data_IF_243941272904
#
_entry.id   IF_243941272904
#
_cell.length_a   1.000
_cell.length_b   1.000
_cell.length_c   1.000
_cell.angle_alpha   90.00
_cell.angle_beta   90.00
_cell.angle_gamma   90.00
#
_symmetry.space_group_name_H-M   'P 1'
#
loop_
_entity.id
_entity.type
_entity.pdbx_description
1 polymer ?
#
# COMPACT_ATOMS: atom_id res chain seq x y z
N UNK A 1 -5.48 -2.99 6.39
CA UNK A 1 -5.11 -3.52 7.29
C UNK A 1 -5.72 -3.88 8.91
N UNK A 2 -7.21 -3.01 8.57
CA UNK A 2 -8.38 -3.35 9.74
C UNK A 2 -8.52 -5.07 10.22
N UNK A 3 -8.35 -5.98 8.93
CA UNK A 3 -8.75 -7.41 8.81
C UNK A 3 -7.23 -8.16 9.44
N UNK A 4 -6.26 -7.53 9.80
CA UNK A 4 -4.82 -7.94 10.62
C UNK A 4 -5.13 -8.20 11.81
N UNK A 5 -6.22 -7.43 12.45
CA UNK A 5 -5.92 -7.08 13.56
C UNK A 5 -6.78 -8.30 14.68
N UNK A 6 -7.81 -8.75 14.45
CA UNK A 6 -7.60 -10.42 14.69
C UNK A 6 -7.02 -11.26 15.14
N UNK A 7 -6.52 -11.54 13.85
CA UNK A 7 -5.18 -12.49 13.58
C UNK A 7 -3.93 -12.36 14.49
N UNK A 8 -3.48 -10.68 14.55
CA UNK A 8 -2.42 -10.47 15.30
C UNK A 8 -2.78 -10.69 17.12
N UNK A 9 -4.08 -10.30 17.39
CA UNK A 9 -4.51 -10.63 18.97
C UNK A 9 -4.61 -11.81 19.43
N UNK A 10 -4.70 -12.78 18.24
CA UNK A 10 -4.89 -14.37 18.45
C UNK A 10 -3.43 -15.21 18.69
N UNK A 11 -2.42 -14.71 17.57
CA UNK A 11 -0.93 -15.15 16.90
C UNK A 11 0.05 -14.34 17.53
N UNK A 12 -0.09 -12.70 18.26
CA UNK A 12 1.01 -12.17 18.68
C UNK A 12 1.34 -11.62 16.94
N UNK A 13 2.81 -10.72 17.84
CA UNK A 13 3.84 -9.62 16.58
C UNK A 13 4.17 -11.05 15.77
N UNK A 14 3.89 -12.33 15.30
CA UNK A 14 4.70 -12.96 14.56
C UNK A 14 4.58 -13.11 12.83
N UNK A 15 5.59 -12.06 12.55
CA UNK A 15 5.94 -11.93 11.17
C UNK A 15 6.32 -13.37 10.50
N UNK A 16 6.81 -14.07 10.66
CA UNK A 16 7.02 -15.15 10.42
C UNK A 16 6.15 -16.01 10.06
N UNK A 17 5.12 -16.73 11.13
CA UNK A 17 3.54 -17.18 11.35
C UNK A 17 3.18 -16.71 10.15
N UNK A 18 2.91 -15.45 10.31
CA UNK A 18 1.75 -14.82 9.30
C UNK A 18 2.30 -14.97 7.49
N UNK A 19 3.87 -14.72 7.45
CA UNK A 19 3.88 -14.63 6.36
C UNK A 19 4.04 -16.05 5.42
N UNK A 20 4.40 -17.41 6.29
CA UNK A 20 3.96 -18.61 6.52
C UNK A 20 2.47 -18.96 5.68
N UNK A 21 1.66 -18.08 6.66
CA UNK A 21 0.32 -18.33 6.29
C UNK A 21 -0.36 -17.68 4.71
N UNK A 22 0.16 -16.54 4.54
CA UNK A 22 0.31 -16.15 3.24
C UNK A 22 1.21 -17.09 2.05
N UNK A 23 2.03 -17.70 2.46
CA UNK A 23 2.90 -18.55 1.19
C UNK A 23 2.26 -20.01 1.36
N UNK A 24 0.91 -20.07 2.28
CA UNK A 24 0.78 -21.74 2.52
C UNK A 24 0.25 -21.94 0.94
N UNK A 25 0.07 -21.46 -0.02
CA UNK A 25 -0.08 -22.08 -1.75
C UNK A 25 -0.04 -21.22 -2.59
N UNK A 26 0.60 -21.53 -3.61
CA UNK A 26 0.86 -20.86 -4.82
C UNK A 26 -0.27 -19.58 -5.32
N UNK A 27 -1.39 -19.57 -5.34
CA UNK A 27 -2.45 -19.08 -5.52
C UNK A 27 -2.26 -17.70 -4.99
N UNK A 28 -2.09 -17.87 -3.77
CA UNK A 28 -2.18 -16.88 -2.32
C UNK A 28 -0.49 -16.00 -2.26
N UNK A 29 0.28 -16.98 -2.69
CA UNK A 29 1.99 -16.01 -2.65
C UNK A 29 1.78 -15.33 -4.24
N UNK A 30 1.10 -15.28 -5.67
CA UNK A 30 1.20 -14.70 -6.73
C UNK A 30 0.06 -13.31 -5.95
N UNK A 31 -0.60 -13.41 -5.21
CA UNK A 31 -1.61 -12.09 -5.11
C UNK A 31 -1.17 -11.15 -4.05
N UNK A 32 -0.04 -12.36 -3.21
CA UNK A 32 1.00 -11.33 -2.38
C UNK A 32 2.04 -10.51 -2.93
N UNK A 33 2.60 -11.05 -4.01
CA UNK A 33 3.57 -10.32 -4.84
C UNK A 33 3.29 -9.77 -5.27
N UNK A 34 2.09 -9.45 -6.40
CA UNK A 34 1.60 -8.08 -7.05
C UNK A 34 0.86 -7.09 -6.16
N UNK A 35 -0.01 -7.42 -5.01
CA UNK A 35 -0.16 -6.07 -4.32
C UNK A 35 1.14 -5.54 -3.98
N UNK A 36 2.40 -6.27 -3.01
CA UNK A 36 3.36 -5.89 -2.96
C UNK A 36 4.19 -4.73 -3.89
N UNK A 37 4.85 -5.63 -5.18
CA UNK A 37 5.31 -4.29 -6.34
C UNK A 37 4.39 -3.41 -6.55
N UNK A 38 2.99 -3.31 -6.73
CA UNK A 38 2.12 -2.17 -7.03
C UNK A 38 2.21 -1.31 -5.80
N UNK A 39 2.31 -1.60 -4.59
CA UNK A 39 2.50 -0.52 -3.46
C UNK A 39 3.84 0.17 -3.46
N UNK A 40 4.85 -0.87 -3.69
CA UNK A 40 6.49 0.08 -4.13
C UNK A 40 6.27 0.97 -5.54
N UNK A 41 5.91 0.50 -6.70
CA UNK A 41 5.72 1.23 -7.53
C UNK A 41 5.04 2.24 -7.42
N UNK A 42 3.60 2.43 -6.70
CA UNK A 42 2.35 2.89 -6.21
C UNK A 42 3.58 4.54 -5.52
N UNK A 43 4.60 3.97 -4.41
CA UNK A 43 5.17 4.31 -3.66
C UNK A 43 6.28 5.66 -4.43
N UNK A 44 6.95 5.09 -5.10
CA UNK A 44 8.11 5.65 -5.53
C UNK A 44 7.74 6.62 -6.84
N UNK A 45 5.87 6.25 -7.30
CA UNK A 45 5.97 6.92 -8.25
C UNK A 45 5.33 8.70 -7.25
N UNK A 46 4.20 8.50 -6.26
CA UNK A 46 3.92 9.64 -5.28
C UNK A 46 5.00 10.11 -5.03
N UNK A 47 6.63 10.12 -4.50
CA UNK A 47 7.17 10.17 -4.04
C UNK A 47 8.10 11.14 -5.26
N UNK A 48 8.80 10.56 -6.26
CA UNK A 48 8.96 11.35 -7.83
C UNK A 48 8.11 13.07 -7.81
N UNK A 49 6.85 12.51 -7.80
CA UNK A 49 5.96 13.28 -8.57
C UNK A 49 5.75 14.42 -7.43
N UNK A 50 6.20 14.41 -6.45
CA UNK A 50 5.87 14.90 -5.02
C UNK A 50 7.26 16.13 -5.52
N UNK A 51 8.69 15.35 -5.76
CA UNK A 51 9.96 16.09 -5.91
C UNK A 51 9.53 17.23 -6.87
N UNK A 52 8.81 16.81 -7.86
CA UNK A 52 9.20 18.02 -8.62
C UNK A 52 7.87 19.06 -9.23
N UNK A 53 6.45 18.77 -8.41
CA UNK A 53 5.16 19.20 -8.40
C UNK A 53 5.59 20.29 -6.99
N UNK A 54 6.07 19.81 -6.15
CA UNK A 54 5.91 20.30 -4.67
C UNK A 54 4.81 20.30 -4.20
N UNK A 55 3.68 18.99 -4.82
CA UNK A 55 2.65 18.73 -3.94
C UNK A 55 2.48 17.92 -2.66
N UNK A 56 3.40 18.44 -1.33
CA UNK A 56 3.18 17.65 -0.37
C UNK A 56 1.69 17.47 0.19
N UNK A 57 0.50 17.20 -0.46
CA UNK A 57 -0.91 16.45 0.21
C UNK A 57 -0.42 15.28 -0.51
N UNK A 58 0.49 14.91 -1.93
CA UNK A 58 0.18 13.68 -2.35
C UNK A 58 0.82 12.78 -1.92
N UNK A 59 1.39 13.14 -0.42
CA UNK A 59 1.98 11.76 0.29
C UNK A 59 0.70 10.92 1.13
N UNK A 60 -0.51 12.11 1.26
CA UNK A 60 -1.69 11.17 1.83
C UNK A 60 -1.76 10.08 0.80
N UNK A 61 -1.16 9.89 -0.07
CA UNK A 61 -1.79 8.72 -0.75
C UNK A 61 -0.79 7.32 -0.26
N UNK A 62 0.54 7.79 0.30
CA UNK A 62 1.36 6.75 1.27
C UNK A 62 0.41 5.38 2.05
N UNK A 63 0.32 6.94 2.97
CA UNK A 63 -0.50 5.64 3.91
C UNK A 63 -1.94 4.86 3.80
N UNK A 64 -2.68 5.87 2.96
CA UNK A 64 -3.91 5.06 2.02
C UNK A 64 -3.36 3.79 1.42
N UNK A 65 -2.13 3.37 0.62
CA UNK A 65 -1.79 2.73 0.25
C UNK A 65 -1.24 1.42 1.01
N UNK A 66 -0.88 1.87 2.02
CA UNK A 66 -0.48 0.74 2.78
C UNK A 66 -1.59 0.44 3.84
N UNK A 67 -2.06 1.30 4.41
CA UNK A 67 -3.45 0.73 5.47
C UNK A 67 -4.36 0.28 5.02
N UNK A 68 -4.44 0.73 3.87
CA UNK A 68 -6.07 0.81 2.91
C UNK A 68 -5.93 -0.43 2.27
N UNK A 69 -5.02 0.24 1.08
CA UNK A 69 -4.77 -0.59 0.00
C UNK A 69 -4.40 0.25 -1.58
N UNK A 70 -3.99 -1.02 -2.42
CA UNK A 70 -3.53 -0.11 -3.21
C UNK A 70 -3.99 0.23 -3.50
N UNK A 71 -5.78 -0.45 -4.30
CA UNK A 71 -7.00 0.28 -4.65
C UNK A 71 -7.38 1.50 -4.34
N UNK A 72 -7.34 1.36 -3.10
CA UNK A 72 -7.50 3.04 -2.48
C UNK A 72 -6.39 4.33 -2.30
N UNK A 73 -5.43 3.70 -2.46
CA UNK A 73 -4.07 4.65 -2.82
C UNK A 73 -3.68 5.21 -3.96
N UNK A 74 -4.09 4.47 -4.91
CA UNK A 74 -4.25 4.98 -6.86
C UNK A 74 -5.10 6.29 -6.87
N UNK A 75 -6.46 5.49 -6.41
CA UNK A 75 -7.79 6.93 -6.68
C UNK A 75 -7.31 7.85 -6.16
N UNK A 76 -6.58 7.91 -4.79
CA UNK A 76 -6.94 8.99 -3.58
C UNK A 76 -5.42 10.22 -4.55
N UNK A 77 -4.83 9.53 -4.80
CA UNK A 77 -3.26 9.75 -5.40
C UNK A 77 -3.70 10.42 -6.51
N UNK A 78 -4.48 10.07 -7.78
CA UNK A 78 -5.07 10.48 -8.84
C UNK A 78 -6.16 12.06 -8.68
N UNK A 79 -6.55 11.95 -7.72
CA UNK A 79 -7.36 12.95 -7.27
C UNK A 79 -7.08 13.70 -6.21
N UNK A 80 -5.42 13.67 -6.02
CA UNK A 80 -5.07 15.04 -5.04
C UNK A 80 -3.63 15.63 -6.30
N UNK A 81 -3.43 14.65 -7.48
CA UNK A 81 -3.17 15.35 -8.74
C UNK A 81 -3.64 16.18 -9.30
N UNK A 82 -5.47 15.67 -9.07
CA UNK A 82 -6.41 16.62 -10.34
C UNK A 82 -6.24 17.91 -9.94
N UNK A 83 -5.47 18.53 -9.66
CA UNK A 83 -5.62 20.03 -9.52
C UNK A 83 -4.45 20.69 -10.40
N UNK A 84 -4.55 21.50 -11.24
CA UNK A 84 -3.80 22.23 -12.14
C UNK A 84 -2.58 22.69 -11.15
N UNK A 85 -1.73 22.26 -12.31
CA UNK A 85 0.04 23.12 -11.59
C UNK A 85 -0.06 24.46 -11.70
N UNK A 86 0.21 25.18 -10.55
CA UNK A 86 0.11 26.40 -10.47
C UNK A 86 1.54 27.22 -11.02
#
# INVERSE_FOLDING_TARGET
>A
MLYFAPWIVENGFDLQAMVALWKANDMVTGIYWDLVISAIVLTVWVISEVWVRRNWLALLAIPATWMIGVSCGLPLYLFLRAKPVR
#
